data_IF_925216285102
#
_entry.id   IF_925216285102
#
_cell.length_a   1.000
_cell.length_b   1.000
_cell.length_c   1.000
_cell.angle_alpha   90.00
_cell.angle_beta   90.00
_cell.angle_gamma   90.00
#
_symmetry.space_group_name_H-M   'P 1'
#
loop_
_entity.id
_entity.type
_entity.pdbx_description
1 polymer ?
#
# COMPACT_ATOMS: atom_id res chain seq x y z
N UNK A 1 -4.28 -0.80 18.12
CA UNK A 1 -2.45 -1.12 18.15
C UNK A 1 -2.20 -2.47 17.68
N UNK A 2 -1.90 -2.63 16.28
CA UNK A 2 -1.48 -4.00 16.06
C UNK A 2 0.11 -4.28 15.71
N UNK A 3 0.72 -3.76 16.74
CA UNK A 3 2.69 -3.98 16.87
C UNK A 3 2.46 -5.10 17.87
N UNK A 4 3.06 -6.20 17.07
CA UNK A 4 4.29 -6.89 17.92
C UNK A 4 5.36 -6.36 18.69
N UNK A 5 5.63 -6.23 19.72
CA UNK A 5 7.37 -5.48 20.50
C UNK A 5 7.57 -6.87 20.16
N UNK A 6 7.50 -7.89 19.69
CA UNK A 6 8.72 -9.07 19.19
C UNK A 6 9.69 -8.99 18.05
N UNK A 7 9.05 -8.14 16.88
CA UNK A 7 9.41 -7.47 15.94
C UNK A 7 10.68 -6.74 15.84
N UNK A 8 10.95 -5.77 16.59
CA UNK A 8 11.99 -4.67 16.99
C UNK A 8 12.35 -5.14 18.19
N UNK A 9 14.21 -5.38 18.08
CA UNK A 9 14.69 -5.57 19.37
C UNK A 9 15.68 -4.23 19.74
N UNK A 10 14.82 -2.69 18.91
CA UNK A 10 15.45 -1.43 19.47
C UNK A 10 14.11 -0.96 19.61
N UNK A 11 14.21 0.07 20.90
CA UNK A 11 12.93 0.82 21.92
C UNK A 11 12.51 2.06 20.44
N UNK A 12 12.50 1.40 19.39
CA UNK A 12 11.67 2.61 18.90
C UNK A 12 10.00 2.32 18.82
N UNK A 13 9.44 3.17 19.92
CA UNK A 13 8.16 3.26 19.91
C UNK A 13 7.39 3.32 18.86
N UNK A 14 6.84 2.20 18.15
CA UNK A 14 5.82 2.23 17.06
C UNK A 14 4.92 2.32 17.27
N UNK A 15 3.73 4.08 17.54
CA UNK A 15 3.43 3.64 18.12
C UNK A 15 1.68 3.64 17.44
N UNK A 16 1.86 2.91 16.00
CA UNK A 16 0.78 2.91 15.24
C UNK A 16 -0.21 4.20 15.21
N UNK A 17 0.42 5.44 14.70
CA UNK A 17 -0.31 6.64 14.69
C UNK A 17 -0.91 6.76 12.87
N UNK A 18 -1.29 5.86 12.42
CA UNK A 18 -1.60 5.59 10.88
C UNK A 18 -3.17 6.32 10.72
N UNK A 19 -4.07 6.41 11.56
CA UNK A 19 -5.39 6.99 11.37
C UNK A 19 -5.17 8.76 12.30
N UNK A 20 -3.97 8.61 12.86
CA UNK A 20 -3.67 10.16 12.97
C UNK A 20 -3.16 10.91 11.72
N UNK A 21 -1.93 10.27 11.08
CA UNK A 21 -1.90 10.66 9.64
C UNK A 21 -2.87 10.72 8.62
N UNK A 22 -3.97 9.53 8.52
CA UNK A 22 -5.14 9.74 7.76
C UNK A 22 -5.72 11.05 7.86
N UNK A 23 -6.03 11.47 9.34
CA UNK A 23 -6.38 12.79 9.33
C UNK A 23 -5.64 13.79 8.88
N UNK A 24 -4.21 13.77 9.04
CA UNK A 24 -3.63 14.95 8.66
C UNK A 24 -3.42 15.30 7.13
N UNK A 25 -3.27 13.78 6.38
CA UNK A 25 -3.09 13.75 5.11
C UNK A 25 -4.84 14.30 4.35
N UNK A 26 -6.08 13.52 4.99
CA UNK A 26 -7.19 14.11 4.10
C UNK A 26 -8.20 15.48 4.90
N UNK A 27 -7.65 16.21 5.86
CA UNK A 27 -7.73 17.40 6.30
C UNK A 27 -6.80 18.72 6.08
N UNK A 28 -5.59 18.13 6.32
CA UNK A 28 -5.04 19.46 5.84
C UNK A 28 -3.99 19.30 4.47
N UNK A 29 -3.36 18.15 4.40
CA UNK A 29 -2.76 18.05 2.80
C UNK A 29 -3.03 18.15 1.94
N UNK A 30 -4.26 17.23 1.57
CA UNK A 30 -4.90 16.98 0.38
C UNK A 30 -5.91 19.03 0.33
N UNK A 31 -6.45 19.07 1.45
CA UNK A 31 -7.23 20.43 0.69
C UNK A 31 -6.53 21.78 0.02
N UNK A 32 -4.84 21.97 1.03
CA UNK A 32 -4.81 22.46 0.38
C UNK A 32 -3.41 22.53 -0.84
N UNK A 33 -3.09 20.98 -1.08
CA UNK A 33 -3.33 20.66 -2.49
C UNK A 33 -4.30 20.90 -3.88
N UNK A 34 -5.66 20.62 -3.21
CA UNK A 34 -6.69 20.64 -4.29
C UNK A 34 -6.73 22.13 -4.32
N UNK A 35 -6.90 23.33 -3.39
CA UNK A 35 -6.78 24.64 -3.43
C UNK A 35 -5.63 25.24 -4.19
N UNK A 36 -4.31 24.69 -4.54
CA UNK A 36 -3.55 25.09 -5.72
C UNK A 36 -3.44 24.85 -6.79
N UNK A 37 -4.13 23.11 -7.00
CA UNK A 37 -4.35 23.10 -8.46
C UNK A 37 -5.26 24.18 -8.93
N UNK A 38 -6.68 24.39 -7.84
CA UNK A 38 -7.75 24.86 -8.57
C UNK A 38 -7.43 26.22 -8.94
N UNK A 39 -6.83 26.80 -8.07
CA UNK A 39 -5.69 28.28 -8.50
C UNK A 39 -5.03 28.20 -10.02
N UNK A 40 -4.75 27.05 -10.48
CA UNK A 40 -3.89 26.61 -11.68
C UNK A 40 -5.04 26.05 -12.41
N UNK A 41 -6.25 25.97 -12.06
CA UNK A 41 -7.27 25.41 -13.44
C UNK A 41 -6.99 24.31 -13.60
N UNK A 42 -6.00 23.55 -12.49
CA UNK A 42 -5.57 22.11 -13.01
C UNK A 42 -7.05 21.31 -12.52
N UNK A 43 -7.71 20.67 -12.99
CA UNK A 43 -8.62 19.57 -12.88
C UNK A 43 -8.28 18.06 -12.23
N UNK A 44 -8.27 17.99 -11.17
CA UNK A 44 -7.89 16.49 -10.74
C UNK A 44 -8.94 15.38 -11.24
N UNK A 45 -8.32 14.33 -11.91
CA UNK A 45 -9.03 12.98 -12.71
C UNK A 45 -9.61 11.86 -11.09
N UNK A 46 -8.31 11.48 -10.13
CA UNK A 46 -8.38 10.88 -9.13
C UNK A 46 -7.43 11.24 -8.58
N UNK A 47 -7.77 10.46 -7.20
CA UNK A 47 -6.34 10.53 -6.11
C UNK A 47 -5.98 8.74 -6.19
N UNK A 48 -4.88 8.88 -6.42
CA UNK A 48 -3.95 7.56 -6.22
C UNK A 48 -2.95 7.39 -5.16
N UNK A 49 -2.41 6.45 -4.62
CA UNK A 49 -1.20 6.54 -3.42
C UNK A 49 -0.47 5.51 -3.78
N UNK A 50 0.79 6.05 -3.11
CA UNK A 50 1.78 4.74 -2.75
C UNK A 50 2.55 4.79 -2.14
N UNK A 51 3.54 3.98 -1.90
CA UNK A 51 3.97 3.50 -0.64
C UNK A 51 5.11 2.37 -0.90
N UNK A 52 5.62 2.22 -0.05
CA UNK A 52 6.92 1.72 -0.45
C UNK A 52 7.23 0.69 1.32
N UNK A 53 7.11 -0.96 1.53
CA UNK A 53 8.00 -1.02 2.56
C UNK A 53 6.16 -1.46 3.73
N UNK A 54 6.42 -0.74 5.08
CA UNK A 54 5.53 0.07 5.85
C UNK A 54 4.45 1.11 4.77
N UNK A 55 4.82 1.86 4.02
CA UNK A 55 3.84 2.60 3.49
C UNK A 55 3.45 1.72 2.74
N UNK A 56 3.81 0.79 1.98
CA UNK A 56 2.89 0.12 1.27
C UNK A 56 1.55 -0.65 1.95
N UNK A 57 1.90 -0.93 3.29
CA UNK A 57 0.93 -1.88 3.91
C UNK A 57 -0.20 -0.63 4.39
N UNK A 58 0.47 0.65 4.47
CA UNK A 58 -0.37 1.75 4.96
C UNK A 58 -1.03 2.54 3.52
N UNK A 59 -0.33 2.12 2.36
CA UNK A 59 -1.04 2.69 0.86
C UNK A 59 -2.40 1.68 0.73
N UNK A 60 -2.65 0.49 1.37
CA UNK A 60 -3.80 -0.68 1.14
C UNK A 60 -5.01 -0.47 2.56
N UNK A 61 -4.15 -0.12 3.48
CA UNK A 61 -4.96 0.16 4.94
C UNK A 61 -5.85 1.40 5.12
N UNK A 62 -5.18 2.20 4.19
CA UNK A 62 -5.73 3.73 4.19
C UNK A 62 -7.45 3.94 3.16
N UNK A 63 -6.92 3.11 2.43
CA UNK A 63 -8.69 2.73 1.50
C UNK A 63 -9.55 2.17 2.32
N UNK A 64 -9.52 1.58 3.57
CA UNK A 64 -10.21 0.97 4.65
C UNK A 64 -10.97 2.36 5.39
N UNK A 65 -10.27 3.39 5.25
CA UNK A 65 -10.51 5.03 6.31
C UNK A 65 -11.21 5.92 5.73
N UNK A 66 -10.85 5.57 4.00
CA UNK A 66 -11.37 6.84 3.34
C UNK A 66 -11.72 6.15 2.33
N UNK A 67 -13.05 7.29 1.22
CA UNK A 67 -13.12 6.77 -0.48
C UNK A 67 -12.03 7.10 -1.31
N UNK A 68 -11.28 8.25 -0.76
CA UNK A 68 -10.67 9.10 -2.00
C UNK A 68 -9.60 8.77 -2.83
N UNK A 69 -9.12 7.56 -2.12
CA UNK A 69 -8.07 6.66 -3.37
C UNK A 69 -8.58 5.99 -3.65
N UNK A 70 -8.20 5.93 -5.21
CA UNK A 70 -9.13 5.25 -6.03
C UNK A 70 -7.90 4.07 -6.93
N UNK A 71 -6.94 4.55 -6.85
CA UNK A 71 -5.58 3.83 -7.30
C UNK A 71 -4.61 3.80 -6.45
N UNK A 72 -4.12 2.18 -5.92
CA UNK A 72 -2.95 2.04 -4.87
C UNK A 72 -1.74 1.08 -5.73
N UNK A 73 -0.98 2.34 -5.19
CA UNK A 73 0.49 1.13 -5.41
C UNK A 73 1.29 0.50 -4.33
N UNK A 74 1.29 -0.51 -4.09
CA UNK A 74 2.07 -1.12 -3.17
C UNK A 74 3.46 -1.54 -3.24
N UNK A 75 4.60 -1.11 -3.11
CA UNK A 75 5.93 -1.58 -3.59
C UNK A 75 6.28 -2.28 -2.16
N UNK A 76 6.63 -3.90 -2.42
CA UNK A 76 7.05 -4.85 -1.30
C UNK A 76 6.49 -4.57 -0.30
N UNK A 77 5.39 -3.95 0.06
CA UNK A 77 4.19 -4.01 1.10
C UNK A 77 4.46 -4.88 2.62
N UNK A 78 4.51 -4.06 3.69
CA UNK A 78 5.26 -5.36 4.92
C UNK A 78 3.90 -5.87 5.14
N UNK A 79 2.88 -6.83 4.16
CA UNK A 79 2.13 -7.90 4.15
C UNK A 79 2.26 -9.03 5.01
N UNK A 80 3.21 -8.89 5.43
CA UNK A 80 4.09 -10.31 6.95
C UNK A 80 3.57 -9.44 8.47
N UNK A 81 2.71 -7.89 8.51
CA UNK A 81 2.18 -7.54 9.57
C UNK A 81 1.28 -8.54 9.94
N UNK A 82 1.07 -9.10 11.23
CA UNK A 82 0.25 -9.65 12.19
C UNK A 82 -1.13 -9.54 11.82
N UNK A 83 -2.29 -10.05 11.64
CA UNK A 83 -3.33 -9.85 11.46
C UNK A 83 -3.80 -9.02 10.07
N UNK A 84 -3.14 -8.37 9.18
CA UNK A 84 -3.31 -7.65 8.31
C UNK A 84 -4.31 -8.04 7.10
N UNK A 85 -3.72 -9.64 6.75
CA UNK A 85 -5.04 -10.34 5.41
C UNK A 85 -6.22 -10.48 5.98
N UNK A 86 -5.93 -10.51 7.10
CA UNK A 86 -7.38 -10.83 7.95
C UNK A 86 -8.19 -9.31 8.20
N UNK A 87 -7.35 -8.63 8.36
CA UNK A 87 -8.30 -7.32 8.81
C UNK A 87 -8.53 -7.02 7.09
N UNK A 88 -8.00 -7.31 6.06
CA UNK A 88 -8.58 -7.06 4.95
C UNK A 88 -9.62 -7.87 4.28
N UNK A 89 -9.83 -8.66 4.51
CA UNK A 89 -10.95 -9.77 4.22
C UNK A 89 -11.99 -9.98 5.09
N UNK A 90 -12.14 -9.55 6.22
CA UNK A 90 -13.17 -9.04 7.35
C UNK A 90 -13.73 -7.64 7.36
N UNK A 91 -13.30 -6.85 6.16
CA UNK A 91 -13.86 -5.36 6.13
C UNK A 91 -14.17 -5.58 4.56
N UNK A 92 -15.26 -4.60 4.85
CA UNK A 92 -15.80 -4.10 3.60
C UNK A 92 -14.25 -3.62 2.66
N UNK A 93 -14.23 -3.94 1.64
CA UNK A 93 -13.44 -3.01 -0.08
C UNK A 93 -14.09 -1.73 -0.47
N UNK A 94 -13.47 -1.07 -0.52
CA UNK A 94 -13.29 0.61 -1.28
C UNK A 94 -14.34 0.01 -2.39
N UNK A 95 -15.52 0.38 -2.93
CA UNK A 95 -15.65 0.03 -4.43
C UNK A 95 -15.41 0.99 -5.32
N UNK A 96 -15.10 1.87 -5.17
CA UNK A 96 -14.08 3.01 -5.89
C UNK A 96 -12.94 2.89 -6.35
N UNK A 97 -12.12 1.98 -6.09
CA UNK A 97 -11.02 1.50 -6.13
C UNK A 97 -10.93 0.58 -7.92
N UNK A 98 -9.97 1.51 -8.57
CA UNK A 98 -10.20 1.06 -9.88
C UNK A 98 -9.15 0.05 -10.12
N UNK A 99 -8.04 0.31 -9.53
CA UNK A 99 -6.56 -0.54 -10.02
C UNK A 99 -5.42 -0.68 -8.64
N UNK A 100 -4.93 -1.26 -8.30
CA UNK A 100 -4.24 -1.82 -7.46
C UNK A 100 -3.09 -2.83 -7.68
N UNK A 101 -2.01 -2.16 -7.63
CA UNK A 101 -0.06 -2.97 -8.12
C UNK A 101 0.37 -3.04 -6.49
N UNK A 102 0.77 -4.13 -6.81
CA UNK A 102 1.72 -4.87 -5.64
C UNK A 102 3.23 -5.39 -6.25
N UNK A 103 4.11 -5.10 -6.22
CA UNK A 103 5.54 -5.71 -6.08
C UNK A 103 5.79 -6.01 -4.98
N UNK A 104 6.91 -7.59 -5.16
CA UNK A 104 7.70 -7.80 -4.68
C UNK A 104 9.22 -8.14 -4.40
N UNK A 105 10.28 -8.31 -4.45
CA UNK A 105 11.48 -9.28 -4.44
C UNK A 105 11.44 -10.38 -4.64
N UNK A 106 12.04 -11.39 -5.16
CA UNK A 106 11.62 -12.34 -5.40
C UNK A 106 13.00 -13.37 -4.50
N UNK A 107 13.42 -12.24 -3.27
CA UNK A 107 14.61 -12.87 -2.42
C UNK A 107 13.81 -12.56 -1.01
N UNK A 108 12.86 -11.44 -1.33
CA UNK A 108 12.20 -11.33 -0.04
C UNK A 108 11.43 -12.04 1.33
N UNK A 109 11.10 -12.89 0.81
CA UNK A 109 10.53 -14.26 1.72
C UNK A 109 11.49 -15.35 2.02
N UNK A 110 13.08 -15.16 1.58
CA UNK A 110 13.84 -16.27 1.01
C UNK A 110 14.53 -15.55 2.70
N UNK A 111 14.18 -15.96 3.96
CA UNK A 111 14.85 -15.31 5.45
C UNK A 111 14.51 -16.02 6.38
N UNK A 112 15.25 -16.39 7.38
CA UNK A 112 14.95 -17.07 8.17
C UNK A 112 13.98 -16.61 9.60
N UNK A 113 13.80 -15.06 9.46
CA UNK A 113 12.55 -14.86 10.47
C UNK A 113 11.38 -15.65 10.07
N UNK A 114 10.45 -16.41 10.57
CA UNK A 114 9.29 -16.73 10.23
C UNK A 114 7.98 -15.91 10.17
N UNK A 115 7.94 -14.56 10.06
CA UNK A 115 7.01 -13.60 10.24
C UNK A 115 7.50 -12.62 8.53
N UNK A 116 8.62 -12.67 8.49
CA UNK A 116 8.80 -12.08 7.23
C UNK A 116 8.88 -12.76 6.29
N UNK A 117 9.04 -14.11 6.76
CA UNK A 117 8.73 -14.96 5.58
C UNK A 117 7.32 -15.00 4.77
N UNK A 118 6.40 -14.71 5.32
CA UNK A 118 5.11 -14.58 4.69
C UNK A 118 4.87 -13.86 3.56
N UNK A 119 5.65 -12.15 3.55
CA UNK A 119 5.37 -11.43 2.74
C UNK A 119 4.92 -12.36 1.62
N UNK A 120 5.63 -13.20 0.90
CA UNK A 120 5.14 -13.54 -0.67
C UNK A 120 3.86 -14.11 -0.77
N UNK A 121 3.29 -14.97 0.35
CA UNK A 121 2.07 -15.55 0.16
C UNK A 121 1.09 -14.61 0.50
N UNK A 122 1.67 -13.87 1.83
CA UNK A 122 0.48 -13.00 1.77
C UNK A 122 0.20 -11.54 0.90
N UNK A 123 0.88 -11.14 -0.02
CA UNK A 123 1.07 -10.10 -1.26
C UNK A 123 0.56 -10.92 -2.33
N UNK A 124 0.24 -12.01 -2.61
CA UNK A 124 -0.34 -12.98 -3.85
C UNK A 124 -1.83 -13.39 -3.16
N UNK A 125 -2.06 -13.47 -1.97
CA UNK A 125 -3.46 -13.59 -1.67
C UNK A 125 -4.15 -12.35 -1.48
N UNK A 126 -3.58 -11.25 -1.24
CA UNK A 126 -4.31 -10.09 -0.93
C UNK A 126 -4.76 -9.66 -2.62
N UNK A 127 -3.56 -9.75 -3.22
CA UNK A 127 -3.70 -9.50 -4.92
C UNK A 127 -4.92 -10.22 -5.02
N UNK A 128 -5.12 -11.76 -5.19
CA UNK A 128 -5.93 -12.73 -5.86
C UNK A 128 -7.31 -11.81 -5.01
N UNK A 129 -7.11 -11.87 -3.61
CA UNK A 129 -8.79 -10.91 -2.85
C UNK A 129 -9.28 -9.96 -3.78
N UNK A 130 -8.30 -9.17 -4.01
CA UNK A 130 -8.84 -7.91 -4.74
C UNK A 130 -9.17 -8.10 -5.83
N UNK A 131 -8.62 -8.89 -7.15
CA UNK A 131 -9.05 -9.34 -8.12
C UNK A 131 -10.62 -9.90 -8.40
N UNK A 132 -10.67 -10.84 -7.16
CA UNK A 132 -11.73 -11.67 -6.90
C UNK A 132 -13.23 -10.44 -6.66
N UNK A 133 -12.65 -9.13 -6.27
CA UNK A 133 -13.77 -8.46 -6.04
C UNK A 133 -14.20 -7.18 -7.18
N UNK A 134 -12.99 -7.59 -8.69
CA UNK A 134 -13.65 -6.80 -9.48
C UNK A 134 -12.81 -5.68 -9.56
N UNK A 135 -11.58 -5.54 -8.98
CA UNK A 135 -10.58 -4.41 -9.10
C UNK A 135 -9.63 -4.78 -10.04
N UNK A 136 -9.13 -3.86 -10.70
CA UNK A 136 -7.93 -4.33 -12.10
C UNK A 136 -6.54 -4.68 -10.92
N UNK A 137 -6.06 -5.10 -10.66
CA UNK A 137 -4.72 -5.78 -10.28
C UNK A 137 -3.63 -6.40 -11.20
N UNK A 138 -2.50 -5.82 -10.57
CA UNK A 138 -1.15 -6.52 -11.00
C UNK A 138 -0.31 -6.22 -10.06
N UNK A 139 0.22 -7.72 -10.09
CA UNK A 139 1.64 -8.32 -9.06
C UNK A 139 2.70 -8.45 -10.07
N UNK A 140 3.96 -8.07 -9.82
CA UNK A 140 5.08 -7.89 -10.46
C UNK A 140 5.86 -8.55 -9.16
N UNK A 141 6.73 -9.47 -9.52
CA UNK A 141 7.74 -10.17 -8.68
C UNK A 141 8.97 -9.47 -9.78
N UNK A 142 9.80 -8.85 -8.41
CA UNK A 142 11.00 -8.08 -8.83
C UNK A 142 12.44 -8.96 -8.75
N UNK A 143 13.85 -8.85 -9.37
CA UNK A 143 14.62 -9.56 -9.04
C UNK A 143 14.95 -8.63 -7.35
N UNK A 144 15.94 -9.98 -6.91
CA UNK A 144 15.97 -9.05 -5.18
C UNK A 144 15.61 -8.96 -4.26
N UNK A 145 16.18 -8.46 -3.21
CA UNK A 145 15.84 -8.24 -1.85
C UNK A 145 14.97 -7.10 -1.74
N UNK A 146 14.56 -7.01 -0.14
CA UNK A 146 14.01 -5.77 -0.20
C UNK A 146 14.40 -4.52 -0.66
N UNK A 147 15.39 -4.26 -0.34
CA UNK A 147 16.55 -2.83 -0.53
C UNK A 147 16.94 -2.78 -2.22
N UNK A 148 16.57 -3.80 -3.12
CA UNK A 148 16.67 -3.43 -4.40
C UNK A 148 16.56 -2.55 -5.29
N UNK A 149 16.51 -1.91 -5.98
CA UNK A 149 15.86 -0.66 -6.51
C UNK A 149 14.36 -0.20 -6.46
N UNK A 150 14.39 -0.13 -5.12
CA UNK A 150 12.85 0.53 -4.72
C UNK A 150 12.36 1.20 -5.84
N UNK A 151 13.36 2.55 -6.05
CA UNK A 151 12.56 3.31 -6.92
C UNK A 151 12.20 3.36 -8.34
N UNK A 152 12.54 2.25 -8.98
CA UNK A 152 12.59 1.35 -10.05
C UNK A 152 11.11 0.33 -10.00
N UNK A 153 11.04 -0.26 -9.12
CA UNK A 153 9.62 -0.70 -8.73
C UNK A 153 8.31 0.41 -8.29
N UNK A 154 8.03 1.29 -7.92
CA UNK A 154 7.61 2.34 -7.87
C UNK A 154 7.43 3.00 -9.03
N UNK A 155 8.02 3.25 -9.64
CA UNK A 155 7.72 4.20 -11.05
C UNK A 155 7.38 3.15 -11.83
N UNK A 156 7.48 1.75 -11.94
CA UNK A 156 6.45 0.80 -12.56
C UNK A 156 4.87 0.77 -12.22
N UNK A 157 4.71 0.91 -11.52
CA UNK A 157 3.34 0.71 -10.01
C UNK A 157 2.54 2.15 -10.55
N UNK A 158 3.69 3.00 -10.15
CA UNK A 158 3.22 4.48 -10.97
C UNK A 158 2.53 4.36 -12.60
N UNK A 159 3.63 4.17 -12.98
CA UNK A 159 3.34 4.32 -15.01
C UNK A 159 2.13 3.68 -15.07
N UNK A 160 1.95 2.16 -14.63
CA UNK A 160 0.98 1.09 -14.88
C UNK A 160 -0.59 1.61 -14.25
N UNK A 161 -0.45 2.19 -13.20
CA UNK A 161 -1.42 2.90 -13.28
C UNK A 161 -2.56 3.60 -13.45
N UNK A 162 -1.28 4.83 -14.04
CA UNK A 162 -1.81 5.97 -15.03
C UNK A 162 -1.84 5.29 -16.34
N UNK A 163 -1.77 3.99 -17.06
CA UNK A 163 -1.45 3.48 -18.39
C UNK A 163 -3.46 3.15 -18.56
N UNK A 164 -3.98 3.32 -19.65
CA UNK A 164 -5.07 3.26 -20.37
C UNK A 164 -6.38 4.23 -20.30
N UNK A 165 -5.66 5.31 -20.01
CA UNK A 165 -6.43 6.63 -20.32
C UNK A 165 -6.17 7.88 -21.36
#
# INVERSE_FOLDING_TARGET
>A
PWYDPKLSKKDVDCLGKADDYIAVLTKAIIPKVEEYLTKKEIKIKYYAIAGYSLAGLFAVYVTYKTNLFTRVISGSGSFWYPKFVEFVKDHRVNQKITKMYFSLGNRESKVSNAVLKKVLDNTKELERFYHDKGIETLYEENPGNHFQDPAFRMAKGIKWTLDGE
#
